data_IF_752087461109
#
_entry.id   IF_752087461109
#
_cell.length_a   1.000
_cell.length_b   1.000
_cell.length_c   1.000
_cell.angle_alpha   90.00
_cell.angle_beta   90.00
_cell.angle_gamma   90.00
#
_symmetry.space_group_name_H-M   'P 1'
#
loop_
_entity.id
_entity.type
_entity.pdbx_description
1 polymer ?
#
# COMPACT_ATOMS: atom_id res chain seq x y z
N UNK A 1 -5.12 -57.86 -35.14
CA UNK A 1 -4.83 -57.55 -34.18
C UNK A 1 -3.83 -55.98 -33.92
N UNK A 2 -3.31 -55.25 -34.94
CA UNK A 2 -2.51 -54.08 -35.17
C UNK A 2 -3.47 -53.38 -35.05
N UNK A 3 -5.23 -53.11 -36.32
CA UNK A 3 -5.98 -52.13 -36.08
C UNK A 3 -6.62 -51.92 -34.89
N UNK A 4 -6.89 -53.28 -34.00
CA UNK A 4 -7.90 -53.00 -32.89
C UNK A 4 -6.82 -52.23 -31.91
N UNK A 5 -5.50 -52.40 -31.81
CA UNK A 5 -4.44 -51.86 -31.03
C UNK A 5 -4.23 -50.14 -31.35
N UNK A 6 -4.21 -49.90 -32.49
CA UNK A 6 -4.41 -48.30 -33.09
C UNK A 6 -5.61 -47.47 -32.93
N UNK A 7 -6.77 -48.63 -32.60
CA UNK A 7 -8.51 -47.83 -32.52
C UNK A 7 -8.28 -47.48 -30.73
N UNK A 8 -7.63 -48.38 -30.61
CA UNK A 8 -7.97 -47.72 -29.03
C UNK A 8 -6.81 -47.63 -28.07
N UNK A 9 -5.94 -47.31 -29.06
CA UNK A 9 -4.45 -45.62 -28.44
C UNK A 9 -5.34 -44.61 -28.96
N UNK A 10 -5.80 -44.31 -30.17
CA UNK A 10 -6.64 -43.24 -30.81
C UNK A 10 -7.73 -42.96 -29.72
N UNK A 11 -8.50 -43.79 -29.10
CA UNK A 11 -9.83 -43.44 -28.24
C UNK A 11 -8.93 -42.78 -26.92
N UNK A 12 -8.20 -43.68 -26.31
CA UNK A 12 -7.41 -43.37 -25.35
C UNK A 12 -6.64 -41.68 -24.88
N UNK A 13 -6.16 -41.49 -26.26
CA UNK A 13 -5.38 -40.09 -26.64
C UNK A 13 -6.55 -38.99 -26.49
N UNK A 14 -7.68 -39.30 -27.30
CA UNK A 14 -8.72 -38.70 -27.75
C UNK A 14 -9.77 -38.27 -25.95
N UNK A 15 -9.81 -39.28 -25.39
CA UNK A 15 -10.10 -39.13 -24.25
C UNK A 15 -9.62 -38.41 -23.29
N UNK A 16 -7.87 -38.66 -23.40
CA UNK A 16 -6.89 -37.87 -22.30
C UNK A 16 -7.31 -36.64 -23.09
N UNK A 17 -7.04 -35.73 -24.08
CA UNK A 17 -6.85 -34.59 -24.65
C UNK A 17 -8.29 -33.88 -24.56
N UNK A 18 -9.52 -34.85 -24.37
CA UNK A 18 -10.77 -34.13 -23.79
C UNK A 18 -10.66 -33.60 -22.49
N UNK A 19 -10.43 -34.70 -21.32
CA UNK A 19 -10.31 -34.28 -19.87
C UNK A 19 -9.11 -32.99 -19.92
N UNK A 20 -8.03 -33.14 -20.43
CA UNK A 20 -7.21 -31.66 -20.48
C UNK A 20 -8.15 -30.58 -21.14
N UNK A 21 -8.72 -30.98 -21.84
CA UNK A 21 -9.31 -29.45 -22.56
C UNK A 21 -10.30 -28.76 -21.25
N UNK A 22 -10.88 -29.42 -21.06
CA UNK A 22 -12.19 -29.88 -20.19
C UNK A 22 -11.61 -29.45 -18.72
N UNK A 23 -10.47 -29.78 -18.38
CA UNK A 23 -9.83 -29.28 -16.95
C UNK A 23 -8.64 -27.58 -17.17
N UNK A 24 -8.91 -27.47 -18.46
CA UNK A 24 -8.42 -26.17 -18.56
C UNK A 24 -9.51 -25.06 -18.84
N UNK A 25 -10.42 -25.67 -19.13
CA UNK A 25 -11.67 -24.72 -19.58
C UNK A 25 -12.26 -24.45 -17.72
N UNK A 26 -12.26 -25.56 -17.38
CA UNK A 26 -12.67 -25.40 -15.57
C UNK A 26 -12.03 -24.41 -14.63
N UNK A 27 -10.34 -24.24 -15.13
CA UNK A 27 -9.45 -23.61 -14.11
C UNK A 27 -9.34 -22.38 -14.85
N UNK A 28 -10.02 -22.36 -16.30
CA UNK A 28 -10.46 -20.80 -17.04
C UNK A 28 -11.24 -20.08 -16.02
N UNK A 29 -12.54 -20.83 -16.27
CA UNK A 29 -14.05 -20.13 -15.72
C UNK A 29 -13.16 -20.06 -14.00
N UNK A 30 -12.97 -20.62 -12.78
CA UNK A 30 -12.05 -20.66 -11.79
C UNK A 30 -11.87 -19.31 -11.74
N UNK A 31 -10.58 -18.73 -12.72
CA UNK A 31 -10.08 -17.81 -12.68
C UNK A 31 -10.58 -16.51 -12.89
N UNK A 32 -11.79 -16.58 -13.58
CA UNK A 32 -12.14 -15.90 -14.18
C UNK A 32 -13.48 -15.12 -13.22
N UNK A 33 -14.06 -16.25 -12.22
CA UNK A 33 -14.73 -15.92 -11.18
C UNK A 33 -13.74 -15.19 -10.00
N UNK A 34 -13.03 -15.43 -9.78
CA UNK A 34 -11.61 -15.10 -8.80
C UNK A 34 -11.22 -13.95 -9.04
N UNK A 35 -10.99 -13.94 -10.44
CA UNK A 35 -10.42 -12.14 -10.67
C UNK A 35 -12.15 -11.31 -10.30
N UNK A 36 -13.16 -11.78 -11.06
CA UNK A 36 -14.09 -10.70 -10.65
C UNK A 36 -14.23 -10.49 -9.31
N UNK A 37 -14.27 -11.24 -8.43
CA UNK A 37 -13.73 -11.04 -6.72
C UNK A 37 -12.77 -10.09 -6.55
N UNK A 38 -11.86 -10.24 -7.37
CA UNK A 38 -10.50 -8.77 -7.37
C UNK A 38 -11.12 -7.55 -7.73
N UNK A 39 -12.01 -7.69 -8.44
CA UNK A 39 -12.18 -5.81 -9.38
C UNK A 39 -12.11 -4.95 -8.28
N UNK A 40 -12.68 -5.42 -6.60
CA UNK A 40 -13.26 -3.77 -6.25
C UNK A 40 -11.31 -3.44 -5.93
N UNK A 41 -10.48 -4.64 -5.69
CA UNK A 41 -9.05 -4.12 -5.11
C UNK A 41 -8.08 -3.99 -6.65
N UNK A 42 -8.73 -3.61 -7.84
CA UNK A 42 -8.03 -3.13 -8.97
C UNK A 42 -7.54 -1.80 -8.69
N UNK A 43 -8.53 -0.50 -8.33
CA UNK A 43 -8.52 0.31 -8.27
C UNK A 43 -7.59 0.84 -6.97
N UNK A 44 -6.76 0.26 -6.05
CA UNK A 44 -6.04 0.31 -4.96
C UNK A 44 -4.66 -0.15 -5.64
N UNK A 45 -4.07 -1.35 -6.57
CA UNK A 45 -2.61 -1.75 -7.17
C UNK A 45 -2.77 -0.97 -8.20
N UNK A 46 -3.53 -0.80 -9.57
CA UNK A 46 -3.53 -0.54 -10.79
C UNK A 46 -4.45 0.71 -11.31
N UNK A 47 -3.49 1.36 -11.57
CA UNK A 47 -3.91 3.08 -11.88
C UNK A 47 -4.58 2.93 -13.38
N UNK A 48 -5.76 3.88 -13.57
CA UNK A 48 -6.47 4.22 -14.96
C UNK A 48 -5.24 4.52 -15.58
N UNK A 49 -5.80 4.28 -16.90
CA UNK A 49 -4.72 4.06 -18.25
C UNK A 49 -4.11 3.27 -18.73
N UNK A 50 -2.81 3.29 -18.53
CA UNK A 50 -1.83 2.46 -19.30
C UNK A 50 -1.58 1.21 -18.65
N UNK A 51 -1.93 1.14 -16.90
CA UNK A 51 -1.29 0.27 -16.20
C UNK A 51 -2.92 -0.77 -16.36
N UNK A 52 -3.77 0.17 -16.50
CA UNK A 52 -5.33 -0.52 -16.67
C UNK A 52 -5.25 -1.60 -17.98
N UNK A 53 -4.93 -0.86 -19.49
CA UNK A 53 -4.70 -1.54 -20.72
C UNK A 53 -3.94 -3.07 -20.76
N UNK A 54 -3.01 -2.79 -19.99
CA UNK A 54 -1.65 -4.02 -19.89
C UNK A 54 -2.32 -5.20 -18.75
N UNK A 55 -3.06 -4.70 -17.86
CA UNK A 55 -3.77 -5.43 -17.39
C UNK A 55 -4.92 -6.49 -17.67
N UNK A 56 -5.36 -5.44 -18.72
CA UNK A 56 -6.68 -6.12 -19.70
C UNK A 56 -6.29 -6.87 -20.69
N UNK A 57 -5.25 -6.59 -21.86
CA UNK A 57 -4.32 -6.83 -22.83
C UNK A 57 -3.75 -8.47 -22.56
N UNK A 58 -2.94 -8.15 -21.35
CA UNK A 58 -2.34 -9.18 -20.35
C UNK A 58 -2.84 -10.50 -20.01
N UNK A 59 -4.47 -10.37 -19.76
CA UNK A 59 -5.71 -11.08 -19.91
C UNK A 59 -6.10 -11.56 -20.65
N UNK A 60 -6.72 -11.09 -22.02
CA UNK A 60 -6.65 -11.55 -22.98
C UNK A 60 -5.80 -12.52 -23.60
N UNK A 61 -4.30 -11.79 -23.82
CA UNK A 61 -3.37 -12.31 -24.26
C UNK A 61 -2.90 -14.02 -23.69
N UNK A 62 -3.17 -13.88 -22.14
CA UNK A 62 -2.82 -14.91 -21.49
C UNK A 62 -3.56 -16.00 -21.06
N UNK A 63 -5.35 -15.53 -21.48
CA UNK A 63 -6.10 -16.60 -21.25
C UNK A 63 -7.01 -16.66 -22.36
N UNK A 64 -7.33 -15.74 -22.69
CA UNK A 64 -8.69 -15.51 -24.19
C UNK A 64 -7.43 -16.06 -25.22
N UNK A 65 -6.67 -16.11 -25.82
CA UNK A 65 -5.62 -16.60 -26.82
C UNK A 65 -5.73 -18.02 -26.30
N UNK A 66 -5.36 -19.07 -25.55
CA UNK A 66 -5.29 -19.98 -25.34
C UNK A 66 -6.50 -21.26 -25.67
N UNK A 67 -7.29 -19.79 -24.77
CA UNK A 67 -9.20 -20.88 -24.99
C UNK A 67 -9.77 -20.71 -26.17
N UNK A 68 -9.50 -19.37 -26.42
CA UNK A 68 -9.87 -19.56 -28.61
C UNK A 68 -9.16 -20.30 -29.40
N UNK A 69 -7.69 -20.75 -29.29
CA UNK A 69 -7.09 -21.66 -29.66
C UNK A 69 -7.63 -23.11 -29.90
N UNK A 70 -7.71 -23.47 -28.32
CA UNK A 70 -8.18 -24.80 -28.38
C UNK A 70 -9.94 -24.63 -28.80
N UNK A 71 -10.19 -23.77 -28.42
CA UNK A 71 -12.01 -23.86 -29.11
C UNK A 71 -11.97 -24.15 -30.95
N UNK A 72 -10.65 -23.19 -31.48
CA UNK A 72 -10.58 -23.73 -33.07
C UNK A 72 -10.35 -24.81 -33.48
N UNK A 73 -9.17 -25.27 -32.49
CA UNK A 73 -8.76 -27.11 -32.42
C UNK A 73 -10.17 -27.70 -32.44
N UNK A 74 -10.52 -27.60 -31.77
CA UNK A 74 -11.86 -28.37 -31.18
C UNK A 74 -13.13 -28.54 -32.87
N UNK A 75 -13.35 -27.33 -33.10
CA UNK A 75 -14.24 -26.90 -34.27
C UNK A 75 -13.38 -27.70 -35.45
N UNK A 76 -12.32 -27.63 -35.81
CA UNK A 76 -11.66 -27.92 -37.57
C UNK A 76 -11.37 -29.12 -36.82
N UNK A 77 -11.47 -29.89 -36.01
CA UNK A 77 -11.20 -31.26 -36.04
C UNK A 77 -12.67 -31.97 -35.85
N UNK A 78 -14.17 -31.26 -35.49
CA UNK A 78 -15.23 -31.77 -36.05
C UNK A 78 -15.61 -31.69 -37.15
N UNK A 79 -15.66 -30.57 -38.12
CA UNK A 79 -15.65 -30.65 -39.16
C UNK A 79 -14.37 -30.62 -40.13
N UNK A 80 -13.99 -31.98 -39.83
CA UNK A 80 -12.49 -32.51 -40.66
C UNK A 80 -11.33 -31.57 -41.48
N UNK A 81 -11.16 -30.53 -41.26
CA UNK A 81 -10.69 -29.68 -42.54
C UNK A 81 -9.57 -29.78 -41.80
N UNK A 82 -8.38 -29.48 -43.11
CA UNK A 82 -7.25 -29.45 -43.14
C UNK A 82 -6.34 -28.80 -41.57
N UNK A 83 -5.52 -29.17 -41.21
CA UNK A 83 -4.85 -28.63 -40.00
C UNK A 83 -4.00 -27.50 -41.29
N UNK A 84 -3.60 -26.59 -40.66
CA UNK A 84 -2.81 -25.00 -40.51
C UNK A 84 -1.84 -25.34 -39.16
N UNK A 85 -0.61 -25.25 -39.28
CA UNK A 85 -0.07 -25.42 -38.09
C UNK A 85 0.93 -24.23 -37.73
N UNK A 86 0.56 -22.58 -38.64
CA UNK A 86 0.30 -21.23 -38.47
C UNK A 86 -0.46 -20.89 -37.72
N UNK A 87 -1.77 -21.69 -36.98
CA UNK A 87 -2.27 -20.92 -35.85
C UNK A 87 -1.97 -21.27 -34.78
N UNK A 88 -0.73 -22.41 -34.53
CA UNK A 88 -0.91 -22.37 -33.15
C UNK A 88 0.21 -21.67 -33.10
N UNK A 89 1.22 -21.67 -33.97
CA UNK A 89 2.31 -20.67 -34.15
C UNK A 89 2.40 -19.20 -33.51
N UNK A 90 1.07 -19.01 -34.29
CA UNK A 90 0.63 -17.51 -34.31
C UNK A 90 -0.26 -17.63 -32.36
N UNK A 91 -0.95 -18.62 -32.24
CA UNK A 91 -1.16 -18.20 -31.11
C UNK A 91 -0.59 -18.52 -29.92
N UNK A 92 0.69 -19.00 -30.38
CA UNK A 92 2.16 -19.72 -29.22
C UNK A 92 2.82 -18.15 -28.61
N UNK A 93 2.66 -17.34 -30.33
CA UNK A 93 3.67 -15.99 -30.26
C UNK A 93 2.85 -15.21 -29.31
N UNK A 94 1.59 -14.46 -29.19
CA UNK A 94 0.60 -13.99 -29.01
C UNK A 94 0.16 -14.39 -27.41
N UNK A 95 0.37 -15.79 -27.07
CA UNK A 95 0.81 -16.13 -25.52
C UNK A 95 1.69 -15.59 -24.75
N UNK A 96 2.76 -15.66 -25.85
CA UNK A 96 4.20 -15.31 -25.28
C UNK A 96 4.43 -13.62 -25.01
N UNK A 97 3.54 -13.00 -26.06
CA UNK A 97 3.23 -11.33 -25.67
C UNK A 97 2.39 -11.31 -24.43
N UNK A 98 1.16 -11.90 -24.41
CA UNK A 98 0.58 -12.16 -22.79
C UNK A 98 1.58 -11.78 -21.84
N UNK A 99 3.26 -12.94 -21.90
CA UNK A 99 3.86 -12.59 -20.51
C UNK A 99 4.12 -11.84 -20.55
N UNK A 100 5.12 -11.49 -21.85
CA UNK A 100 5.62 -9.63 -22.06
C UNK A 100 4.86 -8.54 -21.42
N UNK A 101 3.58 -8.25 -21.66
CA UNK A 101 2.71 -7.33 -20.67
C UNK A 101 2.73 -7.90 -19.91
N UNK A 102 2.30 -8.62 -18.74
CA UNK A 102 2.07 -9.16 -17.53
C UNK A 102 3.63 -8.74 -16.78
N UNK A 103 4.84 -9.05 -17.42
CA UNK A 103 5.72 -8.76 -16.27
C UNK A 103 6.26 -7.28 -16.56
N UNK A 104 5.80 -6.59 -17.71
CA UNK A 104 5.98 -5.07 -17.56
C UNK A 104 5.02 -4.78 -17.06
N UNK A 105 3.65 -4.94 -16.36
CA UNK A 105 2.85 -4.78 -15.60
C UNK A 105 3.74 -4.93 -14.09
N UNK A 106 3.77 -5.90 -14.07
CA UNK A 106 4.31 -6.53 -12.94
C UNK A 106 5.50 -5.77 -11.83
N UNK A 107 6.55 -5.19 -13.32
CA UNK A 107 7.51 -4.10 -13.12
C UNK A 107 6.82 -2.69 -12.77
N UNK A 108 5.94 -2.21 -13.37
CA UNK A 108 5.32 -1.00 -12.68
C UNK A 108 4.95 -0.56 -11.88
N UNK A 109 3.82 -1.90 -11.23
CA UNK A 109 2.88 -2.03 -10.21
C UNK A 109 4.82 -1.98 -8.34
N UNK A 110 5.47 -3.24 -9.24
CA UNK A 110 6.43 -3.24 -8.30
C UNK A 110 7.18 -2.00 -8.01
N UNK A 111 7.44 -1.32 -8.96
CA UNK A 111 8.11 0.37 -9.13
C UNK A 111 7.23 1.03 -8.05
N UNK A 112 6.31 1.26 -7.76
CA UNK A 112 5.60 2.16 -6.74
C UNK A 112 5.57 1.77 -5.25
N UNK A 113 6.60 1.00 -4.91
CA UNK A 113 6.85 0.61 -3.83
C UNK A 113 8.30 0.74 -3.92
N UNK A 114 9.06 0.70 -4.63
CA UNK A 114 10.80 1.11 -4.25
C UNK A 114 11.59 2.37 -3.80
N UNK A 115 10.26 3.15 -3.60
CA UNK A 115 11.23 4.50 -2.79
C UNK A 115 10.17 4.89 -1.24
N UNK A 116 10.82 5.52 -0.49
CA UNK A 116 9.48 6.03 0.84
C UNK A 116 9.79 7.55 0.83
N UNK A 117 8.83 8.04 0.71
CA UNK A 117 9.16 9.81 0.81
C UNK A 117 8.07 9.89 2.49
N UNK A 118 8.85 10.83 2.82
CA UNK A 118 7.89 11.33 4.21
C UNK A 118 7.58 13.07 4.13
N UNK A 119 6.81 13.20 4.79
CA UNK A 119 6.48 14.59 5.34
C UNK A 119 6.21 15.22 6.71
N UNK A 120 7.12 16.35 7.04
CA UNK A 120 6.96 16.15 8.10
C UNK A 120 5.96 17.76 8.48
N UNK A 121 4.82 17.64 9.23
CA UNK A 121 3.95 18.46 10.21
C UNK A 121 4.11 18.67 11.98
N UNK A 122 4.27 20.53 12.10
CA UNK A 122 4.57 20.75 13.60
C UNK A 122 2.97 20.99 13.68
N UNK A 123 2.01 20.61 14.71
CA UNK A 123 0.95 20.69 15.17
C UNK A 123 0.51 21.87 16.03
N UNK A 124 0.38 22.80 15.93
CA UNK A 124 0.66 24.03 17.08
C UNK A 124 -0.66 23.46 18.45
N UNK A 125 0.11 22.92 19.67
CA UNK A 125 -1.08 22.95 20.77
C UNK A 125 -1.17 24.02 21.58
N UNK A 126 -2.38 24.16 21.73
CA UNK A 126 -2.79 25.13 22.52
C UNK A 126 -2.58 25.11 23.93
N UNK A 127 -1.95 26.15 25.34
CA UNK A 127 -1.47 25.89 26.13
C UNK A 127 -2.61 25.38 27.15
N UNK A 128 -1.63 24.09 27.80
CA UNK A 128 -2.31 23.01 28.45
C UNK A 128 -1.75 23.87 30.39
N UNK A 129 -2.66 23.83 30.80
CA UNK A 129 -2.30 24.48 32.29
C UNK A 129 -2.13 23.52 33.08
N UNK A 130 -2.67 21.83 32.84
CA UNK A 130 -1.99 21.14 33.83
C UNK A 130 -0.95 20.17 33.68
N UNK A 131 -0.30 19.04 34.15
CA UNK A 131 1.03 18.17 34.38
C UNK A 131 0.95 17.54 33.16
N UNK A 132 -0.42 16.91 32.84
CA UNK A 132 -0.68 16.01 32.02
C UNK A 132 -1.75 16.02 30.76
N UNK A 133 -1.14 15.36 30.06
CA UNK A 133 -1.77 15.22 28.55
C UNK A 133 -2.43 13.80 28.70
N UNK A 134 -3.36 14.13 28.02
CA UNK A 134 -4.23 12.98 27.25
C UNK A 134 -4.19 12.44 26.34
N UNK A 135 -4.28 11.53 25.60
CA UNK A 135 -4.03 11.31 24.62
C UNK A 135 -5.02 10.01 24.66
N UNK A 136 -6.23 10.35 23.21
CA UNK A 136 -7.42 9.33 23.12
C UNK A 136 -8.23 9.39 21.48
N UNK A 137 -8.96 8.48 21.34
CA UNK A 137 -9.16 8.20 20.05
C UNK A 137 -10.33 8.92 19.67
N UNK A 138 -10.31 9.53 18.64
CA UNK A 138 -11.81 10.00 18.14
C UNK A 138 -12.35 9.29 16.85
N UNK A 139 -13.38 8.50 17.60
CA UNK A 139 -13.97 7.47 16.32
C UNK A 139 -14.67 8.35 15.51
N UNK A 140 -14.31 7.11 13.90
CA UNK A 140 -14.53 7.72 13.06
C UNK A 140 -16.21 7.56 12.53
N UNK A 141 -17.61 9.04 12.60
CA UNK A 141 -18.30 9.01 12.72
C UNK A 141 -19.59 8.46 11.67
N UNK A 142 -19.08 8.57 10.33
CA UNK A 142 -19.64 7.90 9.40
C UNK A 142 -19.12 6.28 9.05
N UNK A 143 -20.13 5.79 7.94
CA UNK A 143 -19.96 4.30 8.17
C UNK A 143 -19.16 4.05 7.56
N UNK A 144 -18.27 2.83 7.03
CA UNK A 144 -17.48 2.61 6.42
C UNK A 144 -16.93 1.57 5.65
N UNK A 145 -16.65 0.71 4.84
CA UNK A 145 -16.55 -0.51 4.23
C UNK A 145 -15.61 -1.46 3.78
N UNK A 146 -15.44 -2.44 4.59
CA UNK A 146 -14.24 -3.29 3.82
C UNK A 146 -14.08 -3.69 2.46
N UNK A 147 -12.86 -4.06 1.97
CA UNK A 147 -12.49 -4.63 0.35
C UNK A 147 -12.40 -5.63 0.99
N UNK A 148 -13.67 -6.70 0.67
CA UNK A 148 -13.78 -7.89 0.67
C UNK A 148 -13.24 -9.06 -0.34
N UNK A 149 -12.87 -9.74 -0.09
CA UNK A 149 -11.95 -11.06 -0.55
C UNK A 149 -13.01 -12.13 -0.88
N UNK A 150 -13.53 -12.55 -1.78
CA UNK A 150 -14.39 -13.70 -2.35
C UNK A 150 -15.80 -14.36 -0.80
N UNK A 151 -16.51 -15.09 -0.79
CA UNK A 151 -17.34 -15.54 -0.05
C UNK A 151 -17.63 -16.39 0.63
N UNK A 152 -17.27 -16.25 2.25
CA UNK A 152 -17.14 -17.59 3.03
C UNK A 152 -15.87 -17.84 3.99
N UNK A 153 -14.63 -17.12 4.09
CA UNK A 153 -14.12 -17.71 4.99
C UNK A 153 -13.60 -16.02 5.35
N UNK A 154 -12.98 -15.88 6.45
CA UNK A 154 -12.61 -14.99 6.95
C UNK A 154 -11.36 -13.74 6.19
N UNK A 155 -12.42 -13.23 5.35
CA UNK A 155 -11.77 -12.35 4.83
C UNK A 155 -11.07 -10.74 5.29
N UNK A 156 -11.13 -11.09 6.71
CA UNK A 156 -10.16 -9.75 6.85
C UNK A 156 -8.84 -9.73 7.17
N UNK A 157 -8.13 -9.24 5.82
CA UNK A 157 -6.88 -9.00 5.79
C UNK A 157 -6.50 -7.75 6.26
N UNK A 158 -6.06 -7.66 7.58
CA UNK A 158 -5.97 -6.87 7.99
C UNK A 158 -5.02 -5.46 7.69
N UNK A 159 -4.75 -5.69 6.96
CA UNK A 159 -3.79 -4.55 6.43
C UNK A 159 -4.09 -3.83 5.07
N UNK A 160 -5.82 -4.24 4.44
CA UNK A 160 -6.44 -3.14 3.66
C UNK A 160 -6.67 -2.27 3.96
N UNK A 161 -7.15 -1.14 3.56
CA UNK A 161 -7.85 0.13 4.12
C UNK A 161 -9.40 0.03 4.03
N UNK A 162 -9.68 1.14 4.44
CA UNK A 162 -11.23 0.87 4.50
C UNK A 162 -11.73 1.94 3.23
N UNK A 163 -13.20 1.62 2.79
CA UNK A 163 -13.24 2.77 2.08
C UNK A 163 -14.95 3.77 3.12
N UNK A 164 -14.87 4.78 2.45
CA UNK A 164 -15.77 5.58 3.22
C UNK A 164 -17.46 5.31 1.91
N UNK A 165 -18.47 5.57 3.16
CA UNK A 165 -19.68 5.61 2.21
C UNK A 165 -19.64 6.36 1.01
N UNK A 166 -18.82 7.55 0.36
CA UNK A 166 -18.98 8.32 -0.37
C UNK A 166 -17.57 7.54 -2.01
N UNK A 167 -16.85 6.51 -1.03
CA UNK A 167 -15.92 5.93 -1.94
C UNK A 167 -15.29 6.49 -2.41
N UNK A 168 -15.04 7.90 -1.92
CA UNK A 168 -13.79 9.12 -2.48
C UNK A 168 -12.31 8.29 -1.60
N UNK A 169 -12.37 7.79 -0.65
CA UNK A 169 -11.36 8.40 0.13
C UNK A 169 -10.74 6.84 0.70
N UNK A 170 -9.67 6.50 0.80
CA UNK A 170 -9.33 5.09 1.93
C UNK A 170 -8.77 5.72 3.20
N UNK A 171 -9.13 4.87 3.87
CA UNK A 171 -9.16 5.18 5.40
C UNK A 171 -8.23 3.94 6.30
N UNK A 172 -6.82 4.29 6.18
CA UNK A 172 -5.66 3.56 7.15
C UNK A 172 -5.89 3.54 8.46
N UNK A 173 -5.47 2.26 8.76
CA UNK A 173 -5.24 2.38 10.49
C UNK A 173 -3.54 2.33 10.82
N UNK A 174 -3.18 2.79 9.38
CA UNK A 174 -1.62 2.68 10.10
C UNK A 174 -0.91 3.76 10.92
N UNK A 175 -1.59 3.89 11.69
CA UNK A 175 -1.09 5.19 12.53
C UNK A 175 -0.38 4.54 13.90
N UNK A 176 1.15 5.01 14.13
CA UNK A 176 2.17 5.09 15.15
C UNK A 176 2.31 6.10 16.13
N UNK A 177 2.32 5.66 17.26
CA UNK A 177 2.07 6.63 18.58
C UNK A 177 3.58 6.76 18.88
N UNK A 178 4.39 7.62 18.86
CA UNK A 178 5.86 7.79 19.61
C UNK A 178 5.88 8.87 20.92
N UNK A 179 5.48 8.78 22.10
CA UNK A 179 6.30 9.47 23.02
C UNK A 179 8.22 9.43 23.00
N UNK A 180 8.54 10.65 23.03
CA UNK A 180 9.66 11.18 23.60
C UNK A 180 9.98 12.36 24.72
N UNK A 181 11.31 12.85 25.37
CA UNK A 181 11.53 13.77 26.21
C UNK A 181 11.56 14.97 24.79
N UNK A 182 11.27 16.09 25.20
CA UNK A 182 11.29 17.38 24.90
C UNK A 182 12.59 17.66 25.23
N UNK A 183 13.19 18.71 24.78
CA UNK A 183 14.21 19.71 25.06
C UNK A 183 13.61 20.48 25.76
N UNK A 184 12.33 21.27 25.52
CA UNK A 184 12.40 22.20 26.51
C UNK A 184 11.27 21.89 27.66
N UNK A 185 10.28 23.26 28.14
CA UNK A 185 9.04 23.06 28.67
C UNK A 185 7.91 23.11 28.37
N UNK A 186 7.45 23.32 26.48
CA UNK A 186 6.54 22.51 26.69
C UNK A 186 6.43 21.42 25.87
N UNK A 187 4.78 21.45 25.06
CA UNK A 187 4.58 20.06 25.24
C UNK A 187 4.85 20.41 23.28
N UNK A 188 5.61 19.47 22.49
CA UNK A 188 5.36 19.62 21.17
C UNK A 188 4.57 17.88 20.83
N UNK A 189 4.32 18.49 19.31
CA UNK A 189 3.17 17.34 18.64
C UNK A 189 3.57 17.52 16.86
N UNK A 190 4.42 16.81 16.60
CA UNK A 190 4.53 16.90 14.85
C UNK A 190 4.10 15.30 14.54
N UNK A 191 3.49 15.29 13.29
CA UNK A 191 3.10 14.46 12.56
C UNK A 191 4.52 14.02 11.08
N UNK A 192 4.95 12.64 10.95
CA UNK A 192 5.23 12.34 9.92
C UNK A 192 4.52 11.61 9.05
N UNK A 193 4.03 12.24 8.25
CA UNK A 193 3.15 11.60 6.98
C UNK A 193 4.21 10.40 6.17
N UNK A 194 4.17 9.41 5.47
CA UNK A 194 4.59 8.48 4.64
C UNK A 194 3.86 7.53 3.97
N UNK A 195 4.49 7.69 2.43
CA UNK A 195 4.10 6.89 1.21
C UNK A 195 5.39 6.52 0.79
N UNK A 196 5.12 5.20 -0.14
CA UNK A 196 6.06 4.75 -0.86
C UNK A 196 5.48 5.36 -2.39
N UNK A 197 6.55 5.67 -3.30
CA UNK A 197 6.17 6.35 -4.36
C UNK A 197 7.71 6.21 -4.90
N UNK A 198 7.76 6.05 -6.53
CA UNK A 198 8.91 6.26 -7.09
C UNK A 198 9.58 7.41 -7.12
N UNK A 199 8.52 8.46 -7.67
CA UNK A 199 8.79 10.03 -7.50
C UNK A 199 8.78 10.75 -6.12
N UNK A 200 9.79 11.67 -5.76
CA UNK A 200 9.49 12.51 -5.01
C UNK A 200 9.24 13.67 -5.06
N UNK A 201 8.48 14.24 -6.31
CA UNK A 201 7.50 15.12 -6.49
C UNK A 201 6.14 14.97 -6.66
N UNK A 202 5.67 14.10 -7.41
CA UNK A 202 4.32 13.53 -6.82
C UNK A 202 4.14 13.04 -5.35
N UNK A 203 5.48 12.60 -4.86
CA UNK A 203 4.90 11.97 -3.19
C UNK A 203 4.38 13.07 -2.77
N UNK A 204 5.01 14.72 -2.83
CA UNK A 204 4.71 15.70 -1.87
C UNK A 204 3.79 15.97 -2.20
N UNK A 205 2.87 15.96 -3.58
CA UNK A 205 1.34 16.58 -3.44
C UNK A 205 0.61 15.58 -3.11
N UNK A 206 0.82 14.32 -2.87
CA UNK A 206 0.06 13.08 -2.43
C UNK A 206 0.11 13.32 -0.97
N UNK A 207 1.47 13.47 -0.43
CA UNK A 207 1.25 13.73 1.36
C UNK A 207 0.85 14.77 1.86
N UNK A 208 0.70 15.70 0.69
CA UNK A 208 -0.12 17.28 1.55
C UNK A 208 -1.67 17.18 1.35
N UNK A 209 -2.43 15.50 0.32
CA UNK A 209 -3.21 15.62 0.17
C UNK A 209 -3.86 14.58 1.61
N UNK A 210 -3.46 13.70 2.25
CA UNK A 210 -3.75 12.86 3.52
C UNK A 210 -4.46 14.09 4.51
N UNK A 211 -5.38 13.11 4.92
CA UNK A 211 -6.33 14.23 6.44
C UNK A 211 -6.25 13.26 7.52
N UNK A 212 -5.32 13.86 8.82
CA UNK A 212 -5.33 13.07 9.78
C UNK A 212 -5.40 14.71 10.77
N UNK A 213 -6.50 15.28 10.98
CA UNK A 213 -6.53 16.17 11.79
C UNK A 213 -6.44 15.80 13.50
N UNK A 214 -5.34 16.30 13.72
CA UNK A 214 -5.74 15.84 15.59
C UNK A 214 -5.96 17.61 16.11
N UNK A 215 -7.51 17.07 17.17
CA UNK A 215 -7.44 18.39 17.78
C UNK A 215 -7.52 18.02 19.25
N UNK A 216 -7.23 19.05 19.80
CA UNK A 216 -7.21 19.87 21.39
C UNK A 216 -8.27 20.41 21.95
N UNK A 217 -8.55 19.59 23.16
CA UNK A 217 -9.38 19.85 23.94
C UNK A 217 -8.87 19.94 25.36
N UNK A 218 -8.77 20.81 25.93
CA UNK A 218 -7.92 21.01 27.34
C UNK A 218 -6.86 20.45 27.20
N UNK A 219 -6.48 19.65 28.09
CA UNK A 219 -5.62 18.77 28.09
C UNK A 219 -5.23 17.62 27.38
N UNK A 220 -6.82 17.35 26.46
CA UNK A 220 -7.09 16.12 25.78
C UNK A 220 -6.64 16.12 24.46
N UNK A 221 -5.97 15.72 23.94
CA UNK A 221 -5.29 14.80 22.48
C UNK A 221 -6.42 14.02 21.62
N UNK A 222 -6.72 14.44 21.00
CA UNK A 222 -7.87 13.55 19.98
C UNK A 222 -7.69 13.08 18.74
N UNK A 223 -6.77 11.75 18.70
CA UNK A 223 -6.16 11.16 17.48
C UNK A 223 -7.13 10.70 16.52
N UNK A 224 -7.43 11.05 15.05
CA UNK A 224 -8.45 10.36 14.22
C UNK A 224 -8.24 8.92 14.32
N UNK A 225 -8.86 8.04 14.00
CA UNK A 225 -9.16 6.44 14.49
C UNK A 225 -8.63 6.18 12.93
N UNK A 226 -8.63 6.92 11.72
CA UNK A 226 -8.44 6.70 10.29
C UNK A 226 -7.59 7.41 9.93
N UNK A 227 -6.52 7.44 9.03
CA UNK A 227 -6.06 7.94 8.06
C UNK A 227 -6.51 8.10 6.95
N UNK A 228 -7.44 9.36 6.50
CA UNK A 228 -8.08 9.71 5.35
C UNK A 228 -6.61 9.98 3.87
N UNK A 229 -6.85 9.12 2.49
CA UNK A 229 -6.04 9.22 1.70
C UNK A 229 -6.96 9.25 0.60
N UNK A 230 -6.69 10.15 -0.71
CA UNK A 230 -7.39 10.05 -1.66
C UNK A 230 -7.75 8.54 -2.19
N UNK A 231 -8.96 7.83 -2.63
CA UNK A 231 -8.58 6.89 -3.57
C UNK A 231 -8.41 6.66 -4.73
N UNK A 232 -8.18 8.13 -5.69
CA UNK A 232 -7.52 7.87 -6.61
C UNK A 232 -5.91 7.71 -6.42
N UNK A 233 -4.97 7.84 -5.27
CA UNK A 233 -3.69 7.38 -4.97
C UNK A 233 -3.45 6.25 -5.27
N UNK A 234 -4.20 5.04 -4.40
CA UNK A 234 -4.28 4.13 -4.50
C UNK A 234 -3.78 3.31 -3.20
N UNK A 235 -3.25 1.92 -2.94
CA UNK A 235 -2.55 1.76 -1.75
C UNK A 235 -1.21 1.61 -2.41
N UNK A 236 -0.44 2.27 -1.04
CA UNK A 236 0.79 2.69 -1.29
C UNK A 236 1.64 2.78 0.01
N UNK A 237 1.26 1.82 1.03
CA UNK A 237 1.91 1.79 2.56
C UNK A 237 1.60 3.27 3.15
N UNK A 238 0.78 3.92 2.97
CA UNK A 238 0.39 4.89 3.66
C UNK A 238 0.29 4.82 4.90
N UNK A 239 0.85 5.55 5.28
CA UNK A 239 0.98 5.29 7.46
C UNK A 239 1.48 7.29 8.14
N UNK A 240 1.14 7.03 9.22
CA UNK A 240 1.26 8.42 9.78
C UNK A 240 1.53 8.57 11.07
N UNK A 241 2.96 9.22 11.29
CA UNK A 241 3.66 8.93 12.67
C UNK A 241 3.28 9.71 13.66
N UNK A 242 2.80 9.67 15.22
CA UNK A 242 2.55 10.85 15.79
C UNK A 242 3.67 11.12 16.72
N UNK A 243 4.12 11.79 16.56
CA UNK A 243 5.18 12.40 17.66
C UNK A 243 5.07 12.96 18.67
N UNK A 244 4.81 12.99 19.92
CA UNK A 244 4.68 14.00 21.27
C UNK A 244 5.97 13.98 21.74
N UNK A 245 6.45 15.29 21.82
CA UNK A 245 7.49 15.86 22.68
C UNK A 245 7.02 15.94 24.53
N UNK A 246 7.59 15.93 25.61
CA UNK A 246 7.18 15.64 26.61
C UNK A 246 7.86 15.86 27.66
N UNK A 247 7.72 17.74 27.73
CA UNK A 247 9.09 18.31 28.72
C UNK A 247 9.07 17.83 30.01
N UNK A 248 10.25 17.91 30.45
CA UNK A 248 10.82 17.06 31.98
C UNK A 248 9.45 17.62 33.14
N UNK A 249 9.04 16.58 33.88
CA UNK A 249 7.94 16.97 35.03
C UNK A 249 6.88 16.51 34.68
N UNK A 250 6.13 16.79 33.07
CA UNK A 250 4.89 16.37 32.65
C UNK A 250 4.88 14.80 32.45
N UNK A 251 3.68 14.48 32.38
CA UNK A 251 3.54 13.27 31.77
C UNK A 251 2.52 12.92 30.70
N UNK A 252 2.43 12.15 30.05
CA UNK A 252 1.21 11.65 28.71
C UNK A 252 1.17 10.38 29.37
N UNK A 253 -0.68 10.42 29.13
CA UNK A 253 -1.41 9.47 29.97
C UNK A 253 -2.31 9.01 28.00
N UNK A 254 -2.23 7.88 27.78
CA UNK A 254 -2.37 7.48 26.60
C UNK A 254 -3.74 6.03 26.81
N UNK A 255 -4.70 6.58 26.68
CA UNK A 255 -5.65 5.57 26.22
C UNK A 255 -5.79 4.05 25.72
N UNK A 256 -6.04 3.30 27.06
CA UNK A 256 -6.03 1.67 26.22
C UNK A 256 -6.61 1.70 24.63
N UNK A 257 -7.68 2.17 24.44
CA UNK A 257 -7.53 1.91 22.79
C UNK A 257 -6.32 2.17 21.84
N UNK A 258 -5.88 2.85 22.31
CA UNK A 258 -4.41 3.42 21.27
C UNK A 258 -3.36 1.91 21.64
N UNK A 259 -3.56 1.50 22.88
CA UNK A 259 -2.83 0.38 22.77
C UNK A 259 -1.81 -0.67 21.61
N UNK A 260 -2.68 -0.47 20.58
CA UNK A 260 -2.49 -1.71 19.41
C UNK A 260 -1.73 -0.42 18.48
N UNK A 261 -1.52 0.49 18.66
CA UNK A 261 -1.09 1.44 17.67
C UNK A 261 0.54 2.12 18.48
N UNK A 262 1.01 2.00 19.49
CA UNK A 262 2.27 2.10 20.57
C UNK A 262 3.42 0.81 20.15
N UNK A 263 2.63 -0.17 19.78
CA UNK A 263 3.59 -1.71 19.83
C UNK A 263 4.33 -2.00 18.49
N UNK A 264 3.68 -0.61 17.58
CA UNK A 264 4.18 -0.94 15.72
C UNK A 264 5.77 -0.01 16.12
N UNK A 265 6.51 -0.56 14.97
CA UNK A 265 7.78 0.13 14.50
C UNK A 265 7.34 1.03 13.70
N UNK A 266 7.65 2.55 13.32
CA UNK A 266 7.10 3.43 12.07
C UNK A 266 7.92 2.83 10.66
N UNK A 267 7.83 3.37 9.46
CA UNK A 267 8.33 3.43 8.27
C UNK A 267 9.92 3.76 8.24
N UNK A 268 10.67 3.12 7.50
CA UNK A 268 12.21 3.30 7.80
C UNK A 268 12.56 4.30 7.41
N UNK A 269 12.28 5.42 6.47
CA UNK A 269 12.47 6.83 6.47
C UNK A 269 11.97 7.60 7.05
N UNK A 270 10.62 7.84 8.75
CA UNK A 270 10.31 8.02 9.42
C UNK A 270 11.28 7.90 10.64
N UNK A 271 12.01 6.47 10.62
CA UNK A 271 13.06 6.18 11.96
C UNK A 271 14.51 6.91 11.68
N UNK A 272 14.72 7.28 10.08
CA UNK A 272 15.77 7.49 10.15
C UNK A 272 15.90 9.02 10.17
N UNK A 273 14.51 9.72 10.14
CA UNK A 273 14.34 11.16 9.86
C UNK A 273 14.80 11.44 11.52
N UNK A 274 14.00 10.81 12.32
CA UNK A 274 13.65 11.04 14.02
C UNK A 274 15.25 10.66 14.44
N UNK A 275 15.76 9.94 14.44
CA UNK A 275 17.25 9.45 14.59
C UNK A 275 18.32 10.13 14.28
N UNK A 276 17.42 11.39 13.07
CA UNK A 276 18.88 12.23 12.71
C UNK A 276 18.88 13.47 14.13
N UNK A 277 17.74 13.77 14.40
CA UNK A 277 17.06 15.16 15.13
C UNK A 277 17.85 14.43 16.43
N UNK A 278 18.26 12.93 16.66
CA UNK A 278 19.03 12.56 18.38
C UNK A 278 20.37 13.35 18.15
N UNK A 279 21.04 13.72 16.81
CA UNK A 279 22.03 13.62 16.69
C UNK A 279 22.48 15.74 16.65
N UNK A 280 21.57 16.01 16.76
CA UNK A 280 21.92 18.15 16.34
C UNK A 280 22.31 18.32 17.22
N UNK A 281 22.72 18.17 18.79
CA UNK A 281 22.66 19.27 19.71
C UNK A 281 24.28 18.63 19.80
N UNK A 282 25.57 19.83 19.31
CA UNK A 282 26.45 19.71 19.00
C UNK A 282 26.80 20.98 20.38
N UNK A 283 27.12 20.74 21.57
CA UNK A 283 27.46 21.90 22.62
C UNK A 283 28.51 22.77 22.08
N UNK A 284 28.15 23.98 21.60
CA UNK A 284 28.93 24.68 21.32
C UNK A 284 29.36 25.84 22.30
N UNK A 285 30.29 25.43 23.16
CA UNK A 285 30.52 26.27 24.39
C UNK A 285 31.13 27.82 23.36
N UNK A 286 30.46 28.72 23.97
CA UNK A 286 31.28 30.12 23.69
C UNK A 286 32.81 30.75 23.55
N UNK A 287 33.29 30.75 23.00
CA UNK A 287 34.89 31.27 23.58
C UNK A 287 34.78 32.19 24.38
N UNK A 288 35.44 31.40 25.91
CA UNK A 288 35.52 32.14 26.88
C UNK A 288 36.26 33.56 26.70
N UNK A 289 35.14 34.28 26.92
CA UNK A 289 35.79 36.36 26.97
C UNK A 289 37.10 36.26 27.44
N UNK A 290 38.13 36.57 27.22
CA UNK A 290 39.73 37.01 27.44
C UNK A 290 39.77 38.31 28.77
N UNK A 291 39.51 37.95 29.64
CA UNK A 291 39.93 39.12 30.63
C UNK A 291 40.80 39.93 30.22
N UNK A 292 40.37 40.99 29.75
CA UNK A 292 41.62 41.85 29.14
C UNK A 292 41.80 42.68 30.33
N UNK A 293 43.12 42.51 31.04
CA UNK A 293 43.86 43.08 32.20
C UNK A 293 44.24 44.52 31.88
N UNK A 294 42.81 45.64 32.58
CA UNK A 294 43.30 47.16 32.60
C UNK A 294 44.24 47.80 33.55
N UNK A 295 45.80 47.05 33.64
CA UNK A 295 46.55 47.51 34.63
C UNK A 295 47.83 47.95 33.45
N UNK A 296 47.75 49.04 32.87
CA UNK A 296 49.33 50.60 32.84
C UNK A 296 48.45 51.33 31.90
N UNK A 297 48.55 52.48 32.52
CA UNK A 297 48.54 54.02 32.35
C UNK A 297 48.67 54.88 33.75
N UNK A 298 49.72 54.66 34.41
CA UNK A 298 49.93 56.08 35.36
C UNK A 298 51.48 56.57 34.03
N UNK A 299 50.85 57.71 33.88
CA UNK A 299 52.05 58.58 33.53
C UNK A 299 51.22 60.13 33.32
#
# INVERSE_FOLDING_TARGET
>A
CLNGLILLLKIIFFSFVGIMALAVLAVFIAFLFAGAQMMPLKSLFIDPGQETTLLFASLILLIGVPVLSILMWIVRRVMKTRSRPWIGVVSTILWFGGLVTAGILTAQVADKFSEESTLEQDVELRPISGRSLYVDMQPYEDDYSEFRIGYGLDSDIDYLPFTNVNEDSLLFRSIYLHIRNSSDSLFHLRTFAAISCPELKGAKDDLEAFRFEITQQDSVLYLPEFLMVPIGQGFRNQSITVEISVPAGKTVEVSDVLSRYRSKEPPSVVRKRIRNYRRTYMTVEPPLAKEENMETLLF
#
